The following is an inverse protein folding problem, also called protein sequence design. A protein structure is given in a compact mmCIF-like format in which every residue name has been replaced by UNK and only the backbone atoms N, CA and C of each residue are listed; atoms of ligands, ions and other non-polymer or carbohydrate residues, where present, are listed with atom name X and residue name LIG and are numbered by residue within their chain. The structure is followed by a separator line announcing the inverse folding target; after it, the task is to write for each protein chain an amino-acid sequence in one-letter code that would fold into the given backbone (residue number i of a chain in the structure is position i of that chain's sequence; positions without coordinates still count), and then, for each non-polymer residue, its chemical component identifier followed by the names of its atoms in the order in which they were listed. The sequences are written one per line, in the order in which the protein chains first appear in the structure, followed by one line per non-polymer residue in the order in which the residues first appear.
data_IF_730335848232
#
_entry.id   IF_730335848232
#
_cell.length_a   1.000
_cell.length_b   1.000
_cell.length_c   1.000
_cell.angle_alpha   90.00
_cell.angle_beta   90.00
_cell.angle_gamma   90.00
#
_symmetry.space_group_name_H-M   'P 1'
#
loop_
_entity.id
_entity.type
_entity.pdbx_description
1 polymer ?
#
# COMPACT_ATOMS: atom_id res chain seq x y z
N UNK A 1 -3.41 9.76 -17.56
CA UNK A 1 -4.19 8.47 -16.91
C UNK A 1 -3.60 8.78 -15.27
N UNK A 2 -4.76 9.89 -15.15
CA UNK A 2 -4.08 10.06 -13.01
C UNK A 2 -4.08 8.30 -12.80
N UNK A 3 -3.13 7.83 -11.72
CA UNK A 3 -2.93 6.50 -10.68
C UNK A 3 -3.28 7.14 -9.84
N UNK A 4 -3.63 5.77 -8.92
CA UNK A 4 -4.37 5.87 -7.73
C UNK A 4 -3.66 5.95 -6.69
N UNK A 5 -2.21 6.20 -6.83
CA UNK A 5 -1.63 6.47 -5.91
C UNK A 5 -1.08 7.86 -5.12
N UNK A 6 -2.50 8.26 -4.73
CA UNK A 6 -2.73 9.73 -4.32
C UNK A 6 -2.54 10.12 -3.02
N UNK A 7 -1.41 10.51 -2.35
CA UNK A 7 -1.36 10.73 -0.73
C UNK A 7 0.76 11.25 -0.34
N UNK A 8 0.48 12.58 -0.06
CA UNK A 8 1.44 13.17 0.11
C UNK A 8 2.39 12.01 1.30
N UNK A 9 3.88 11.51 0.61
CA UNK A 9 4.70 11.31 0.98
C UNK A 9 4.87 11.98 2.59
N UNK A 10 4.91 11.14 3.94
CA UNK A 10 5.09 11.86 4.94
C UNK A 10 6.81 12.74 4.63
N UNK A 11 7.19 13.63 5.47
CA UNK A 11 8.30 14.40 5.41
C UNK A 11 9.62 13.03 5.85
N UNK A 12 10.62 13.12 5.11
CA UNK A 12 11.78 12.34 4.99
C UNK A 12 12.10 11.81 6.53
N UNK A 13 11.51 10.88 6.88
CA UNK A 13 12.15 9.97 8.63
C UNK A 13 10.99 10.11 9.28
N UNK A 14 9.50 10.64 8.95
CA UNK A 14 8.45 10.34 9.58
C UNK A 14 7.57 9.46 9.77
N UNK A 15 7.88 8.31 10.26
CA UNK A 15 7.29 6.92 9.94
C UNK A 15 6.12 7.12 10.64
N UNK A 16 4.93 6.71 10.12
CA UNK A 16 3.58 6.39 10.73
C UNK A 16 3.83 5.12 11.62
N UNK A 17 2.70 5.01 12.66
CA UNK A 17 2.78 4.15 13.66
C UNK A 17 2.30 2.30 12.80
N UNK A 18 2.10 2.63 11.64
CA UNK A 18 1.93 1.31 10.63
C UNK A 18 2.92 1.00 9.80
N UNK A 19 3.38 2.41 9.44
CA UNK A 19 5.05 2.00 8.71
C UNK A 19 5.73 1.62 10.09
N UNK A 20 6.11 1.95 10.69
CA UNK A 20 7.15 1.37 11.88
C UNK A 20 6.90 -0.25 12.23
N UNK A 21 5.58 -0.38 12.41
CA UNK A 21 5.16 -1.84 12.91
C UNK A 21 5.61 -2.99 11.65
N UNK A 22 5.30 -2.17 10.18
CA UNK A 22 5.66 -3.28 9.16
C UNK A 22 7.13 -3.02 9.12
N UNK A 23 7.99 -1.82 9.07
CA UNK A 23 9.59 -1.84 9.06
C UNK A 23 10.14 -3.09 9.85
N UNK A 24 9.33 -2.98 11.56
CA UNK A 24 10.10 -4.32 12.66
C UNK A 24 9.49 -5.05 12.22
N UNK A 25 8.32 -5.57 11.43
CA UNK A 25 8.05 -7.17 10.94
C UNK A 25 8.95 -7.41 9.99
N UNK A 26 9.41 -6.46 9.11
CA UNK A 26 10.25 -6.39 7.98
C UNK A 26 9.71 -6.70 6.43
N UNK A 27 8.06 -6.05 6.85
CA UNK A 27 7.21 -5.92 5.43
C UNK A 27 7.40 -4.28 4.75
N UNK A 28 7.59 -4.14 3.59
CA UNK A 28 6.99 -2.95 2.30
C UNK A 28 5.64 -2.51 2.67
N UNK A 29 5.82 -1.98 3.50
CA UNK A 29 4.34 -0.98 3.90
C UNK A 29 4.50 0.58 3.51
N UNK A 30 3.47 1.05 3.12
CA UNK A 30 3.30 2.48 2.95
C UNK A 30 1.81 2.87 3.39
N UNK A 31 1.72 3.95 4.23
CA UNK A 31 0.56 4.23 4.17
C UNK A 31 -0.52 5.33 3.12
N UNK A 32 -1.59 5.00 2.78
CA UNK A 32 -2.10 6.04 2.29
C UNK A 32 -3.35 6.50 2.81
N UNK A 33 -4.01 7.76 1.93
CA UNK A 33 -5.26 8.17 2.63
C UNK A 33 -6.56 7.63 2.37
N UNK A 34 -6.32 6.33 2.30
CA UNK A 34 -8.13 6.02 2.15
C UNK A 34 -8.59 4.72 3.15
N UNK A 35 -9.79 3.96 2.96
CA UNK A 35 -10.25 3.12 3.90
C UNK A 35 -10.39 1.98 3.00
N UNK A 36 -9.73 1.67 2.25
CA UNK A 36 -9.89 0.43 1.61
C UNK A 36 -8.16 -0.67 1.53
N UNK A 37 -7.90 -1.70 2.41
CA UNK A 37 -6.33 -2.41 2.68
C UNK A 37 -6.80 -3.36 1.02
N UNK A 38 -4.95 -3.01 1.33
CA UNK A 38 -4.55 -3.94 0.46
C UNK A 38 -3.37 -4.91 0.77
N UNK A 39 -3.30 -6.17 0.65
CA UNK A 39 -2.58 -6.90 1.09
C UNK A 39 -1.96 -8.18 -0.19
N UNK A 40 -1.37 -7.20 -1.42
CA UNK A 40 -0.76 -8.14 -2.92
C UNK A 40 0.15 -8.75 -2.76
N UNK A 41 -0.13 -10.22 -3.58
CA UNK A 41 0.96 -11.27 -3.25
C UNK A 41 2.41 -10.81 -4.44
N UNK A 42 2.62 -9.16 -4.43
CA UNK A 42 3.86 -8.73 -5.33
C UNK A 42 3.50 -7.14 -5.48
N UNK A 43 4.45 -7.01 -5.39
CA UNK A 43 4.71 -5.18 -6.03
C UNK A 43 3.20 -4.56 -7.64
N UNK A 44 3.57 -5.33 -8.69
CA UNK A 44 2.97 -5.30 -9.80
C UNK A 44 1.73 -5.33 -9.53
N UNK A 45 0.83 -6.68 -8.61
CA UNK A 45 -0.34 -6.95 -8.28
C UNK A 45 -0.87 -6.30 -7.44
N UNK A 46 -0.20 -5.39 -6.70
CA UNK A 46 -0.53 -4.27 -5.65
C UNK A 46 -0.75 -3.20 -6.41
N UNK A 47 0.07 -2.33 -7.49
CA UNK A 47 -0.08 -1.26 -7.83
C UNK A 47 -1.14 -1.74 -9.10
N UNK A 48 -1.59 -2.37 -9.76
CA UNK A 48 -2.81 -2.58 -10.40
C UNK A 48 -3.69 -2.71 -9.73
N UNK A 49 -3.86 -3.26 -8.77
CA UNK A 49 -5.17 -3.47 -7.34
C UNK A 49 -5.71 -1.99 -6.75
N UNK A 50 -4.78 -1.10 -6.75
CA UNK A 50 -4.42 -0.04 -6.30
C UNK A 50 -5.22 1.15 -7.47
N UNK A 51 -4.92 0.79 -8.63
CA UNK A 51 -5.73 1.45 -9.32
C UNK A 51 -6.87 1.11 -10.07
N UNK A 52 -7.17 -0.25 -9.94
CA UNK A 52 -8.56 -0.63 -10.06
C UNK A 52 -9.37 -0.29 -8.87
N UNK A 53 -8.85 -0.19 -7.82
CA UNK A 53 -9.65 0.65 -6.53
C UNK A 53 -9.91 2.35 -6.79
N UNK A 54 -9.02 2.71 -7.24
CA UNK A 54 -9.55 3.73 -7.77
C UNK A 54 -10.16 4.07 -8.96
N UNK A 55 -10.02 3.31 -9.57
CA UNK A 55 -10.84 3.69 -11.11
C UNK A 55 -12.29 2.95 -10.98
N UNK A 56 -12.90 2.59 -9.30
CA UNK A 56 -14.21 2.33 -9.33
C UNK A 56 -14.45 3.28 -8.10
N UNK A 57 -13.65 4.25 -7.93
CA UNK A 57 -14.11 5.54 -7.06
C UNK A 57 -13.57 5.12 -5.39
N UNK A 58 -12.99 4.22 -5.33
CA UNK A 58 -12.53 3.58 -4.27
C UNK A 58 -11.26 4.60 -4.27
N UNK A 59 -10.83 4.39 -2.34
CA UNK A 59 -9.62 4.80 -2.36
C UNK A 59 -8.91 4.04 -1.14
N UNK A 60 -7.51 3.32 -1.43
CA UNK A 60 -6.60 2.37 -1.16
C UNK A 60 -6.24 3.33 0.34
N UNK A 61 -5.88 2.38 1.54
CA UNK A 61 -5.07 2.88 2.54
C UNK A 61 -4.21 2.59 3.13
N UNK A 62 -3.97 1.56 2.30
CA UNK A 62 -2.15 0.71 2.11
C UNK A 62 -1.56 0.52 0.83
N UNK A 63 -0.31 0.20 0.61
CA UNK A 63 0.02 -0.34 -0.11
C UNK A 63 1.18 -1.00 0.76
N UNK A 64 0.93 -2.71 0.47
CA UNK A 64 1.73 -3.60 1.22
C UNK A 64 2.02 -4.57 0.43
N UNK A 65 3.93 -4.94 0.04
CA UNK A 65 3.89 -6.08 -0.84
C UNK A 65 4.43 -6.86 0.54
N UNK A 66 3.73 -8.19 0.17
CA UNK A 66 3.96 -9.27 0.76
C UNK A 66 4.83 -10.51 0.43
N UNK A 67 5.63 -10.23 -0.41
CA UNK A 67 6.35 -10.81 -1.57
C UNK A 67 6.17 -12.38 -1.82
N UNK A 68 5.65 -12.30 -3.06
CA UNK A 68 4.87 -13.91 -3.45
C UNK A 68 3.98 -14.50 -3.07
N UNK A 69 3.83 -15.67 -3.32
CA UNK A 69 2.43 -16.20 -2.61
C UNK A 69 2.74 -16.82 -1.28
N UNK A 70 1.95 -16.27 -0.24
CA UNK A 70 1.81 -16.61 0.54
C UNK A 70 1.90 -18.39 0.92
N UNK A 71 2.85 -18.44 2.00
CA UNK A 71 2.74 -19.87 2.23
C UNK A 71 2.02 -20.83 2.66
N UNK A 72 1.58 -21.49 1.87
CA UNK A 72 0.28 -22.59 1.95
C UNK A 72 0.27 -23.17 3.88
#
# INVERSE_FOLDING_TARGET
KELGIEGGRHEEGELTPNEEKARDAGFPYVDLDGDIGTFPGGAGFGIASIDLIHVYGGKAANFMDSGGAPSQ
#
